data_IF_643479583509
#
_entry.id   IF_643479583509
#
_cell.length_a   1.000
_cell.length_b   1.000
_cell.length_c   1.000
_cell.angle_alpha   90.00
_cell.angle_beta   90.00
_cell.angle_gamma   90.00
#
_symmetry.space_group_name_H-M   'P 1'
#
loop_
_entity.id
_entity.type
_entity.pdbx_description
1 polymer ?
#
# COMPACT_ATOMS: atom_id res chain seq x y z
N UNK A 1 27.93 -20.57 -15.57
CA UNK A 1 28.10 -19.95 -14.18
C UNK A 1 27.17 -20.76 -13.09
N UNK A 2 27.83 -21.08 -12.22
CA UNK A 2 26.82 -22.18 -11.33
C UNK A 2 26.27 -21.19 -10.19
N UNK A 3 24.93 -21.56 -10.14
CA UNK A 3 24.33 -20.97 -9.13
C UNK A 3 24.67 -21.36 -7.86
N UNK A 4 25.35 -20.55 -7.20
CA UNK A 4 25.32 -20.44 -6.08
C UNK A 4 24.73 -20.36 -4.70
N UNK A 5 24.16 -21.72 -4.27
CA UNK A 5 23.29 -21.74 -2.88
C UNK A 5 23.87 -20.84 -1.86
N UNK A 6 24.51 -20.49 -1.26
CA UNK A 6 25.05 -20.29 -0.42
C UNK A 6 24.51 -18.70 -0.16
N UNK A 7 24.28 -17.69 -1.52
CA UNK A 7 23.56 -16.90 -1.43
C UNK A 7 22.23 -16.21 -2.04
N UNK A 8 21.76 -17.86 -1.51
CA UNK A 8 20.11 -17.48 -1.75
C UNK A 8 19.35 -16.79 -0.70
N UNK A 9 18.49 -15.38 -0.69
CA UNK A 9 17.75 -15.34 0.01
C UNK A 9 16.38 -16.10 -0.36
N UNK A 10 16.11 -17.57 0.32
CA UNK A 10 14.91 -17.90 0.36
C UNK A 10 13.38 -17.24 1.03
N UNK A 11 12.75 -16.90 0.20
CA UNK A 11 11.77 -16.29 0.81
C UNK A 11 10.15 -17.23 1.21
N UNK A 12 9.69 -17.65 2.32
CA UNK A 12 8.47 -18.16 2.46
C UNK A 12 7.27 -17.81 1.69
N UNK A 13 6.80 -18.19 0.93
CA UNK A 13 5.67 -18.00 0.22
C UNK A 13 4.56 -18.26 1.03
N UNK A 14 3.69 -17.36 0.98
CA UNK A 14 2.05 -17.31 1.55
C UNK A 14 1.16 -17.76 0.58
N UNK A 15 0.83 -19.47 1.09
CA UNK A 15 -0.11 -20.18 0.42
C UNK A 15 -1.62 -19.35 0.49
N UNK A 16 -1.90 -18.57 2.17
CA UNK A 16 -3.29 -18.92 2.26
C UNK A 16 -3.99 -17.58 1.39
N UNK A 17 -2.81 -16.18 0.84
CA UNK A 17 -3.52 -14.91 0.30
C UNK A 17 -2.26 -14.90 -1.00
N UNK A 18 -3.22 -14.69 -2.14
CA UNK A 18 -3.06 -14.55 -3.44
C UNK A 18 -2.64 -13.18 -3.33
N UNK A 19 -2.75 -12.31 -2.54
CA UNK A 19 -3.35 -11.01 -2.33
C UNK A 19 -1.64 -10.13 -2.48
N UNK A 20 -1.19 -9.31 -2.84
CA UNK A 20 0.22 -8.17 -2.49
C UNK A 20 -0.33 -6.90 -1.71
N UNK A 21 0.45 -6.62 -0.81
CA UNK A 21 0.54 -5.35 -0.01
C UNK A 21 0.12 -4.26 -0.83
N UNK A 22 -0.73 -3.89 -1.49
CA UNK A 22 -0.60 -2.87 -2.95
C UNK A 22 -1.49 -1.40 -2.64
N UNK A 23 -1.12 0.01 -2.61
CA UNK A 23 -1.76 0.94 -2.87
C UNK A 23 -1.88 1.38 -3.99
N UNK A 24 -2.80 2.24 -3.88
CA UNK A 24 -2.88 3.37 -4.96
C UNK A 24 -4.02 4.33 -4.84
N UNK A 25 -2.80 5.11 -5.88
CA UNK A 25 -2.76 6.76 -5.45
C UNK A 25 -3.72 7.50 -6.78
N UNK A 26 -4.74 7.52 -6.57
CA UNK A 26 -5.76 8.02 -7.29
C UNK A 26 -6.21 9.44 -7.61
N UNK A 27 -6.69 10.01 -8.04
CA UNK A 27 -6.91 11.91 -8.53
C UNK A 27 -7.59 12.35 -6.98
N UNK A 28 -8.39 11.46 -6.25
CA UNK A 28 -9.01 11.69 -5.15
C UNK A 28 -8.34 11.54 -3.73
N UNK A 29 -7.50 10.62 -3.63
CA UNK A 29 -7.41 9.99 -2.68
C UNK A 29 -5.70 8.85 -2.74
N UNK A 30 -5.86 8.23 -1.55
CA UNK A 30 -5.39 7.30 -1.60
C UNK A 30 -6.18 5.49 -1.44
N UNK A 31 -6.16 4.39 -2.02
CA UNK A 31 -6.90 3.23 -1.60
C UNK A 31 -5.80 2.23 -1.28
N UNK A 32 -5.72 1.89 -0.10
CA UNK A 32 -5.13 0.34 0.37
C UNK A 32 -6.39 -0.76 -0.06
N UNK A 33 -5.35 -1.48 -0.28
CA UNK A 33 -5.32 -3.16 -0.60
C UNK A 33 -6.22 -3.72 0.73
N UNK A 34 -7.05 -4.81 0.55
CA UNK A 34 -7.49 -5.39 1.99
C UNK A 34 -6.35 -6.22 2.08
N UNK A 35 -5.31 -6.64 1.89
CA UNK A 35 -4.04 -6.98 2.48
C UNK A 35 -3.25 -6.30 3.63
N UNK A 36 -2.75 -5.20 3.17
CA UNK A 36 -2.75 -4.08 3.87
C UNK A 36 -3.33 -4.25 5.55
N UNK A 37 -4.94 -3.91 5.18
CA UNK A 37 -5.17 -3.77 6.65
C UNK A 37 -4.81 -5.45 7.12
N UNK A 38 -4.86 -6.36 6.18
CA UNK A 38 -4.71 -8.01 7.36
C UNK A 38 -3.52 -7.84 7.83
N UNK A 39 -2.55 -7.92 6.91
CA UNK A 39 -0.75 -7.54 7.77
C UNK A 39 -0.77 -6.56 8.60
N UNK A 40 -1.25 -5.67 8.58
CA UNK A 40 -1.53 -4.27 9.90
C UNK A 40 -2.10 -5.08 11.05
N UNK A 41 -3.15 -6.19 10.61
CA UNK A 41 -3.93 -7.12 11.75
C UNK A 41 -5.05 -5.56 12.17
N UNK A 42 -6.14 -4.78 11.20
CA UNK A 42 -7.07 -4.15 11.45
C UNK A 42 -6.66 -3.32 11.91
N UNK A 43 -5.79 -2.46 12.02
CA UNK A 43 -5.86 -0.85 13.28
C UNK A 43 -6.73 0.13 12.79
N UNK A 44 -7.11 0.62 14.22
CA UNK A 44 -7.99 1.74 14.03
C UNK A 44 -7.85 3.24 13.75
N UNK A 45 -5.97 2.91 14.59
CA UNK A 45 -5.13 4.54 13.99
C UNK A 45 -3.72 3.93 13.84
N UNK A 46 -3.56 4.98 12.33
CA UNK A 46 -1.97 5.06 12.18
C UNK A 46 -1.17 5.78 11.74
N UNK A 47 -0.25 6.11 11.86
CA UNK A 47 1.04 7.03 11.52
C UNK A 47 1.14 6.80 10.09
N UNK A 48 1.37 7.54 9.52
CA UNK A 48 1.95 8.09 7.63
C UNK A 48 3.52 8.89 8.03
N UNK A 49 4.35 8.00 7.38
CA UNK A 49 5.76 8.84 7.47
C UNK A 49 6.09 8.79 5.91
N UNK A 50 6.99 9.55 5.44
CA UNK A 50 7.54 9.93 4.45
C UNK A 50 9.39 9.83 4.20
N UNK A 51 9.93 9.53 3.58
CA UNK A 51 11.27 9.50 3.53
C UNK A 51 11.24 10.13 1.84
N UNK A 52 11.55 11.65 1.32
CA UNK A 52 11.51 12.16 0.45
C UNK A 52 12.69 12.00 -0.70
N UNK A 53 13.60 11.66 0.16
CA UNK A 53 15.11 11.59 0.02
C UNK A 53 15.36 9.97 -0.96
N UNK A 54 14.73 9.12 -0.22
CA UNK A 54 14.77 7.73 -0.85
C UNK A 54 13.24 7.13 -1.41
N UNK A 55 12.07 8.34 -1.59
CA UNK A 55 10.74 8.14 -2.45
C UNK A 55 10.09 7.25 -1.71
N UNK A 56 10.19 7.04 -0.11
CA UNK A 56 9.55 5.54 0.77
C UNK A 56 8.48 6.64 1.30
N UNK A 57 7.29 5.54 1.31
CA UNK A 57 5.84 5.94 2.55
C UNK A 57 5.93 5.18 3.26
N UNK A 58 5.42 4.99 4.42
CA UNK A 58 5.54 3.91 5.59
C UNK A 58 3.97 3.97 6.08
N UNK A 59 3.37 2.73 6.58
CA UNK A 59 2.22 3.15 7.26
C UNK A 59 2.32 2.25 8.87
N UNK A 60 1.86 2.89 9.83
CA UNK A 60 2.58 2.04 11.27
C UNK A 60 1.60 2.52 11.68
N UNK A 61 0.93 1.16 12.47
CA UNK A 61 -0.11 0.94 13.69
C UNK A 61 0.19 2.02 14.63
N UNK A 62 -0.88 2.90 15.15
CA UNK A 62 -0.55 3.65 16.21
C UNK A 62 -1.95 3.48 17.56
N UNK A 63 -1.22 3.95 18.96
CA UNK A 63 -2.65 4.69 19.50
C UNK A 63 -3.30 5.61 19.05
N UNK A 64 -4.65 6.43 19.49
CA UNK A 64 -4.78 7.15 18.60
C UNK A 64 -4.59 8.59 20.11
N UNK A 65 -3.97 8.09 20.94
CA UNK A 65 -3.29 9.27 21.90
C UNK A 65 -1.81 9.44 21.51
N UNK A 66 -1.46 9.25 20.00
CA UNK A 66 0.05 9.87 19.95
C UNK A 66 -0.01 10.49 18.72
N UNK A 67 0.94 11.67 18.91
CA UNK A 67 0.91 12.72 17.72
C UNK A 67 0.45 12.38 16.63
N UNK A 68 -0.42 13.00 15.58
CA UNK A 68 -0.77 12.56 14.55
C UNK A 68 -1.12 11.40 13.71
N UNK A 69 -1.93 10.65 15.13
CA UNK A 69 -2.65 9.33 14.93
C UNK A 69 -3.70 9.98 13.90
N UNK A 70 -3.87 9.17 12.98
CA UNK A 70 -5.06 9.50 11.86
C UNK A 70 -5.89 8.01 12.20
N UNK A 71 -6.94 8.11 11.81
CA UNK A 71 -8.12 6.99 11.95
C UNK A 71 -8.20 6.20 10.08
N UNK A 72 -8.00 4.81 10.09
CA UNK A 72 -7.52 4.17 9.19
C UNK A 72 -8.56 3.34 8.93
N UNK A 73 -8.67 1.86 9.82
CA UNK A 73 -9.52 0.98 9.32
C UNK A 73 -10.83 0.40 10.51
N UNK A 74 -11.87 0.07 10.36
CA UNK A 74 -13.06 -0.42 10.39
C UNK A 74 -12.86 -1.40 11.74
N UNK A 75 -13.43 -2.03 12.54
CA UNK A 75 -12.80 -3.84 13.00
C UNK A 75 -12.94 -4.47 11.83
N UNK A 76 -12.55 -5.51 11.88
CA UNK A 76 -12.35 -6.69 11.03
C UNK A 76 -13.72 -7.28 10.26
N UNK A 77 -14.90 -7.52 10.96
CA UNK A 77 -15.92 -7.63 11.26
C UNK A 77 -17.00 -6.47 10.34
N UNK A 78 -16.12 -5.45 10.19
CA UNK A 78 -16.85 -4.36 8.96
C UNK A 78 -16.35 -3.96 8.43
N UNK A 79 -15.01 -4.15 8.55
CA UNK A 79 -14.17 -3.65 6.89
C UNK A 79 -13.88 -4.80 6.43
N UNK A 80 -15.10 -5.20 5.16
CA UNK A 80 -14.62 -6.32 3.85
C UNK A 80 -14.24 -5.86 2.92
N UNK A 81 -13.90 -5.20 2.66
CA UNK A 81 -13.33 -4.31 1.39
C UNK A 81 -12.05 -3.41 1.52
N UNK A 82 -11.65 -3.35 0.31
CA UNK A 82 -10.17 -1.97 0.26
C UNK A 82 -10.97 -0.63 1.11
N UNK A 83 -9.81 0.18 1.96
CA UNK A 83 -9.82 0.94 2.59
C UNK A 83 -9.08 2.53 1.57
N UNK A 84 -10.28 3.27 1.78
CA UNK A 84 -9.33 4.39 0.22
C UNK A 84 -9.63 6.09 1.75
N UNK A 85 -8.58 6.20 1.84
CA UNK A 85 -8.53 7.72 2.59
C UNK A 85 -8.64 9.15 1.54
N UNK A 86 -9.95 9.72 1.77
CA UNK A 86 -10.02 11.11 0.72
C UNK A 86 -9.00 11.83 1.83
N UNK A 87 -7.78 12.10 1.53
CA UNK A 87 -6.99 13.27 2.11
C UNK A 87 -6.31 13.74 1.25
N UNK A 88 -6.45 15.11 1.15
CA UNK A 88 -5.82 15.91 -0.37
C UNK A 88 -4.33 16.27 0.30
N UNK A 89 -3.82 16.53 1.48
CA UNK A 89 -2.50 16.64 2.06
C UNK A 89 -1.71 15.25 1.67
N UNK A 90 -2.13 14.54 2.02
CA UNK A 90 -1.83 12.69 2.38
C UNK A 90 -1.22 12.93 0.31
N UNK A 91 -2.59 12.74 -0.32
CA UNK A 91 -2.30 12.25 -1.79
C UNK A 91 -1.38 13.42 -2.29
N UNK A 92 -1.23 14.50 -1.99
CA UNK A 92 -0.64 15.69 -2.56
C UNK A 92 1.22 15.09 -2.34
N UNK A 93 1.73 14.82 -0.60
CA UNK A 93 2.65 14.35 -0.52
C UNK A 93 3.09 12.94 -1.33
N UNK A 94 2.36 12.01 -1.11
CA UNK A 94 2.37 10.97 -2.43
C UNK A 94 2.98 11.42 -3.82
N UNK A 95 2.01 11.98 -4.38
CA UNK A 95 2.14 12.32 -5.53
C UNK A 95 3.51 12.98 -5.75
N UNK A 96 4.52 13.53 -5.01
CA UNK A 96 5.62 14.53 -4.99
C UNK A 96 6.66 13.10 -4.88
N UNK A 97 6.05 12.21 -4.29
CA UNK A 97 7.18 11.37 -4.15
C UNK A 97 7.29 10.04 -5.52
N UNK A 98 6.32 10.03 -6.32
CA UNK A 98 6.28 9.53 -7.67
C UNK A 98 6.95 10.13 -8.67
N UNK A 99 7.82 9.27 -9.31
CA UNK A 99 8.66 10.04 -10.36
C UNK A 99 8.03 10.08 -11.76
N UNK A 100 7.73 11.14 -12.28
CA UNK A 100 7.27 11.51 -13.40
C UNK A 100 5.43 11.64 -13.34
N UNK A 101 5.19 11.84 -12.48
CA UNK A 101 3.23 11.69 -11.79
C UNK A 101 2.97 12.10 -12.59
N UNK A 102 1.70 11.71 -13.82
CA UNK A 102 0.78 12.32 -14.70
C UNK A 102 -0.78 12.61 -14.07
N UNK A 103 -0.84 13.41 -13.97
CA UNK A 103 -2.23 13.95 -13.37
C UNK A 103 -3.57 13.23 -14.21
N UNK A 104 -4.74 12.70 -13.71
CA UNK A 104 -5.40 11.71 -13.85
C UNK A 104 -5.31 10.39 -14.20
N UNK A 105 -3.99 10.12 -13.68
CA UNK A 105 -3.29 8.48 -13.90
C UNK A 105 -3.87 7.99 -12.28
N UNK A 106 -3.34 6.56 -12.37
CA UNK A 106 -3.45 5.68 -11.18
C UNK A 106 -2.84 5.04 -11.70
N UNK A 107 -1.60 5.03 -9.90
CA UNK A 107 -0.57 4.16 -9.52
C UNK A 107 -1.13 3.60 -8.85
N UNK A 108 -0.46 2.17 -9.11
CA UNK A 108 -0.12 1.11 -8.22
C UNK A 108 1.06 1.03 -7.85
N UNK A 109 1.26 0.62 -6.10
CA UNK A 109 2.33 0.13 -5.80
C UNK A 109 2.28 -0.68 -4.64
N UNK A 110 3.24 -1.93 -4.85
CA UNK A 110 3.27 -2.75 -4.04
C UNK A 110 4.00 -2.36 -2.42
N UNK A 111 3.61 -2.81 -2.19
CA UNK A 111 4.24 -2.99 -0.53
C UNK A 111 5.03 -4.09 -0.10
N UNK A 112 5.56 -3.59 1.33
CA UNK A 112 6.54 -5.01 2.14
C UNK A 112 6.13 -4.66 3.24
N UNK A 113 5.44 -5.82 3.65
CA UNK A 113 5.42 -5.54 5.79
C UNK A 113 6.38 -6.19 6.14
N UNK A 114 7.09 -5.26 7.06
CA UNK A 114 8.12 -5.51 7.74
C UNK A 114 7.34 -5.83 8.95
N UNK A 115 7.38 -7.17 10.00
CA UNK A 115 7.14 -7.86 10.68
C UNK A 115 6.99 -7.58 11.75
N UNK A 116 8.52 -7.42 12.12
CA UNK A 116 9.59 -6.90 13.46
C UNK A 116 8.99 -5.42 13.81
N UNK A 117 8.95 -4.05 12.78
CA UNK A 117 8.76 -3.31 13.15
C UNK A 117 7.02 -2.62 13.23
N UNK A 118 6.35 -3.59 12.61
CA UNK A 118 4.97 -3.53 12.19
C UNK A 118 4.55 -2.41 11.66
N UNK A 119 5.78 -2.54 10.28
CA UNK A 119 5.48 -1.15 9.75
C UNK A 119 4.74 -1.48 8.17
N UNK A 120 4.17 -1.07 7.40
CA UNK A 120 4.23 -0.93 6.01
C UNK A 120 5.00 -0.20 4.81
N UNK A 121 5.99 -0.77 4.06
CA UNK A 121 6.72 0.26 3.22
C UNK A 121 6.38 0.11 1.59
N UNK A 122 6.52 1.50 1.31
CA UNK A 122 6.11 1.51 -0.19
C UNK A 122 7.19 2.01 -0.62
N UNK A 123 7.83 1.16 -1.42
CA UNK A 123 8.84 2.80 -3.07
C UNK A 123 8.10 3.27 -3.75
N UNK A 124 8.39 3.94 -3.81
CA UNK A 124 7.41 5.17 -4.35
C UNK A 124 7.63 5.31 -6.01
N UNK A 125 9.31 4.87 -6.10
CA UNK A 125 9.48 4.94 -7.53
C UNK A 125 9.71 3.72 -8.21
N UNK A 126 9.00 2.52 -7.43
CA UNK A 126 8.14 1.42 -8.52
C UNK A 126 7.23 1.37 -8.72
N UNK A 127 6.17 3.48 -8.70
CA UNK A 127 4.87 3.20 -9.08
C UNK A 127 4.70 2.68 -10.66
N UNK A 128 3.62 1.97 -10.74
CA UNK A 128 3.38 1.24 -12.17
C UNK A 128 2.02 2.24 -12.42
N UNK A 129 1.94 2.59 -13.65
CA UNK A 129 0.53 3.68 -14.13
C UNK A 129 -0.19 1.60 -14.17
N UNK A 130 -1.32 1.48 -13.17
CA UNK A 130 -2.88 1.20 -13.48
C UNK A 130 -3.57 1.71 -14.04
N UNK A 131 -4.05 1.38 -14.84
CA UNK A 131 -5.24 1.11 -15.98
C UNK A 131 -6.64 0.88 -15.06
N UNK A 132 -7.20 1.59 -15.05
CA UNK A 132 -8.42 1.06 -14.28
C UNK A 132 -9.17 -0.22 -15.17
N UNK A 133 -8.88 -1.63 -14.62
CA UNK A 133 -9.74 -2.71 -15.08
C UNK A 133 -11.31 -2.07 -14.56
N UNK A 134 -11.89 -1.43 -15.92
CA UNK A 134 -13.79 -1.09 -16.48
C UNK A 134 -13.43 -3.02 -16.63
N UNK A 135 -14.27 -3.62 -15.86
CA UNK A 135 -14.16 -5.34 -15.51
C UNK A 135 -14.12 -5.75 -17.18
N UNK A 136 -13.12 -7.26 -16.91
CA UNK A 136 -14.21 -8.07 -17.42
C UNK A 136 -14.48 -7.65 -19.13
N UNK A 137 -14.66 -7.78 -19.76
CA UNK A 137 -15.14 -7.72 -21.42
C UNK A 137 -15.49 -9.39 -21.28
N UNK A 138 -16.79 -9.70 -20.41
CA UNK A 138 -17.36 -11.08 -20.91
C UNK A 138 -18.90 -10.39 -21.14
N UNK A 139 -19.31 -10.33 -22.19
CA UNK A 139 -19.64 -11.72 -22.54
C UNK A 139 -19.95 -11.73 -24.23
N UNK A 140 -19.23 -12.28 -24.97
CA UNK A 140 -19.39 -13.11 -26.23
C UNK A 140 -20.81 -12.73 -26.59
N UNK A 141 -20.84 -12.27 -27.74
CA UNK A 141 -21.92 -12.81 -28.85
C UNK A 141 -21.20 -12.14 -30.15
#
# INVERSE_FOLDING_TARGET
MALNFANLKLEVIDITSNSTPEIYVNNNGVTFSKRVLEDLGYPQYVQFYTDPENKVFAVRPCKGTETKATSFAKAKTEQKNTLSITNKNLREVLVQLIPNFVEKTRYKIVGEYDAENKIMLYDMSKAEESSYRTGDAADEK
#
